data_IF_338865945561
#
_entry.id   IF_338865945561
#
_cell.length_a   1.000
_cell.length_b   1.000
_cell.length_c   1.000
_cell.angle_alpha   90.00
_cell.angle_beta   90.00
_cell.angle_gamma   90.00
#
_symmetry.space_group_name_H-M   'P 1'
#
loop_
_entity.id
_entity.type
_entity.pdbx_description
1 polymer ?
#
# COMPACT_ATOMS: atom_id res chain seq x y z
N UNK A 1 -2.01 4.12 -21.28
CA UNK A 1 -2.83 3.45 -20.06
C UNK A 1 -2.79 3.88 -19.13
N UNK A 2 -4.38 4.46 -18.53
CA UNK A 2 -4.46 5.22 -17.28
C UNK A 2 -4.55 4.42 -16.23
N UNK A 3 -3.32 4.91 -14.97
CA UNK A 3 -3.50 3.98 -13.70
C UNK A 3 -4.35 4.50 -12.87
N UNK A 4 -5.70 3.87 -12.86
CA UNK A 4 -7.07 4.00 -11.99
C UNK A 4 -6.76 3.13 -10.74
N UNK A 5 -5.86 4.25 -9.55
CA UNK A 5 -6.05 3.52 -8.58
C UNK A 5 -6.98 4.35 -7.69
N UNK A 6 -8.32 3.25 -7.46
CA UNK A 6 -9.45 3.25 -6.86
C UNK A 6 -8.80 3.25 -5.77
N UNK A 7 -9.22 4.47 -4.89
CA UNK A 7 -9.60 4.95 -3.54
C UNK A 7 -9.60 3.82 -2.94
N UNK A 8 -9.49 3.21 -1.62
CA UNK A 8 -9.41 1.87 -0.69
C UNK A 8 -11.08 1.82 -1.08
N UNK A 9 -11.16 0.50 -0.94
CA UNK A 9 -12.65 -0.13 -1.23
C UNK A 9 -13.28 0.08 0.05
N UNK A 10 -13.12 0.93 1.25
CA UNK A 10 -13.75 1.24 2.02
C UNK A 10 -13.58 2.81 1.95
N UNK A 11 -14.68 3.27 2.00
CA UNK A 11 -14.46 5.06 1.99
C UNK A 11 -14.45 6.24 3.00
N UNK A 12 -12.98 5.78 3.72
CA UNK A 12 -12.80 6.46 4.76
C UNK A 12 -11.35 6.99 4.40
N UNK A 13 -10.70 8.13 4.14
CA UNK A 13 -9.45 8.54 4.22
C UNK A 13 -8.55 8.28 5.79
N UNK A 14 -8.04 6.97 5.02
CA UNK A 14 -6.99 6.22 6.28
C UNK A 14 -6.53 6.85 6.79
N UNK A 15 -6.38 7.61 8.38
CA UNK A 15 -5.38 8.44 9.00
C UNK A 15 -4.61 7.57 9.80
N UNK A 16 -3.78 7.28 9.85
CA UNK A 16 -2.75 6.53 10.80
C UNK A 16 -1.17 6.65 10.54
N UNK A 17 -0.86 6.36 11.14
CA UNK A 17 1.09 6.50 11.89
C UNK A 17 1.61 5.39 10.55
N UNK A 18 0.80 4.37 10.00
CA UNK A 18 1.46 3.87 8.98
C UNK A 18 1.04 4.81 7.44
N UNK A 19 2.52 4.88 6.97
CA UNK A 19 2.48 4.92 5.19
C UNK A 19 2.56 4.26 4.11
N UNK A 20 1.64 3.81 3.49
CA UNK A 20 1.67 2.59 2.34
C UNK A 20 2.27 3.52 1.07
N UNK A 21 3.33 3.32 0.45
CA UNK A 21 3.93 3.99 -0.89
C UNK A 21 3.80 2.82 -1.92
N UNK A 22 3.02 2.97 -2.75
CA UNK A 22 2.87 2.06 -4.47
C UNK A 22 4.14 2.70 -5.23
N UNK A 23 5.02 1.92 -5.33
CA UNK A 23 6.54 1.91 -6.32
C UNK A 23 6.06 1.01 -7.77
N UNK A 24 6.25 1.86 -8.71
CA UNK A 24 6.24 0.66 -10.00
C UNK A 24 8.08 0.60 -10.31
N UNK A 25 8.11 -0.43 -11.77
CA UNK A 25 9.29 -1.32 -11.57
C UNK A 25 10.17 -0.04 -11.72
N UNK A 26 10.36 0.96 -11.96
CA UNK A 26 11.38 1.84 -12.04
C UNK A 26 11.68 2.45 -10.88
N UNK A 27 11.06 2.16 -9.31
CA UNK A 27 11.52 2.60 -8.32
C UNK A 27 11.12 4.01 -7.99
N UNK A 28 9.97 4.36 -8.89
CA UNK A 28 9.10 5.42 -8.74
C UNK A 28 7.98 5.63 -7.65
N UNK A 29 7.94 6.22 -6.62
CA UNK A 29 6.49 6.40 -5.83
C UNK A 29 5.55 7.04 -7.02
N UNK A 30 4.51 5.81 -7.19
CA UNK A 30 2.85 5.83 -7.81
C UNK A 30 1.91 7.11 -7.14
N UNK A 31 2.22 6.65 -5.70
CA UNK A 31 0.85 7.00 -5.19
C UNK A 31 1.27 6.67 -3.47
N UNK A 32 0.70 7.08 -2.52
CA UNK A 32 1.04 6.95 -1.25
C UNK A 32 -0.43 7.22 -0.11
N UNK A 33 -0.60 6.20 0.64
CA UNK A 33 -2.06 5.86 1.51
C UNK A 33 -1.45 5.70 2.84
N UNK A 34 -2.21 6.40 3.72
CA UNK A 34 -2.07 6.26 5.01
C UNK A 34 -2.96 5.12 5.49
N UNK A 35 -2.96 4.64 6.75
CA UNK A 35 -3.28 3.47 7.39
C UNK A 35 -3.15 3.59 8.69
N UNK A 36 -4.34 3.16 9.44
CA UNK A 36 -3.99 2.97 11.06
C UNK A 36 -3.41 1.15 11.44
N UNK A 37 -2.64 1.17 12.10
CA UNK A 37 -2.11 -0.04 12.71
C UNK A 37 -3.48 -0.87 12.55
N UNK A 38 -2.95 -2.79 12.55
CA UNK A 38 -3.82 -3.30 13.28
C UNK A 38 -5.19 -3.14 11.55
N UNK A 39 -4.88 -3.23 10.33
CA UNK A 39 -6.11 -3.02 9.14
C UNK A 39 -5.61 -3.91 8.07
N UNK A 40 -6.39 -3.62 7.29
CA UNK A 40 -6.58 -4.55 5.79
C UNK A 40 -7.03 -4.11 4.76
N UNK A 41 -5.88 -2.59 4.40
CA UNK A 41 -6.29 -2.27 3.15
C UNK A 41 -6.87 -2.80 1.73
N UNK A 42 -7.64 -2.38 1.41
CA UNK A 42 -7.56 -3.31 0.07
C UNK A 42 -7.26 -1.93 -0.99
N UNK A 43 -6.04 -1.97 -1.77
CA UNK A 43 -5.35 -1.02 -3.01
C UNK A 43 -5.72 -1.83 -4.41
N UNK A 44 -6.45 -0.91 -5.07
CA UNK A 44 -6.41 -1.49 -6.56
C UNK A 44 -5.34 -0.56 -7.36
N UNK A 45 -4.66 -1.49 -7.93
CA UNK A 45 -3.48 -1.45 -9.04
C UNK A 45 -4.19 -1.72 -10.18
N UNK A 46 -3.76 -1.00 -11.60
CA UNK A 46 -4.52 -1.67 -12.94
C UNK A 46 -5.47 -2.71 -12.70
N UNK A 47 -6.92 -2.62 -12.04
CA UNK A 47 -7.85 -3.61 -12.14
C UNK A 47 -8.00 -4.57 -11.28
N UNK A 48 -6.25 -4.65 -10.45
CA UNK A 48 -6.11 -6.07 -9.42
C UNK A 48 -6.97 -5.27 -8.35
N UNK A 49 -7.08 -5.82 -7.22
CA UNK A 49 -7.54 -6.04 -6.00
C UNK A 49 -6.40 -6.30 -4.96
N UNK A 50 -5.62 -5.48 -4.56
CA UNK A 50 -4.34 -6.12 -3.81
C UNK A 50 -4.70 -5.72 -2.10
N UNK A 51 -4.87 -6.87 -1.58
CA UNK A 51 -5.11 -7.19 -0.12
C UNK A 51 -3.88 -7.03 0.99
N UNK A 52 -3.33 -6.20 2.08
CA UNK A 52 -2.33 -6.05 2.54
C UNK A 52 -2.71 -6.09 4.10
N UNK A 53 -1.99 -6.96 4.86
CA UNK A 53 -2.47 -6.88 6.69
C UNK A 53 -1.22 -6.09 7.29
N UNK A 54 -1.46 -4.88 7.68
CA UNK A 54 -0.99 -4.04 8.59
C UNK A 54 -0.85 -4.77 10.21
N UNK A 55 -0.06 -4.87 10.62
CA UNK A 55 0.73 -5.56 11.79
C UNK A 55 0.49 -4.16 12.85
N UNK A 56 0.90 -4.40 13.94
CA UNK A 56 1.68 -3.42 15.12
C UNK A 56 2.73 -2.73 15.03
N UNK A 57 3.24 -1.32 14.61
CA UNK A 57 4.58 -0.81 14.61
C UNK A 57 4.56 -1.20 12.49
N UNK A 58 3.69 -0.99 12.08
CA UNK A 58 3.67 -0.56 10.17
C UNK A 58 4.10 -1.84 9.70
N UNK A 59 4.29 -3.06 10.44
CA UNK A 59 4.81 -4.27 9.78
C UNK A 59 3.52 -4.87 8.70
N UNK A 60 3.64 -5.03 6.92
CA UNK A 60 2.65 -5.35 6.69
C UNK A 60 3.28 -6.34 5.84
N UNK A 61 2.06 -7.47 5.67
CA UNK A 61 2.19 -8.43 4.68
C UNK A 61 1.07 -8.34 3.88
N UNK A 62 1.77 -9.26 2.61
CA UNK A 62 0.43 -9.22 1.48
C UNK A 62 -0.57 -10.03 1.72
N UNK A 63 -1.83 -10.18 2.26
CA UNK A 63 -2.73 -10.93 2.08
C UNK A 63 -3.18 -11.57 1.25
N UNK A 64 -3.76 -11.05 0.11
CA UNK A 64 -4.62 -11.13 -0.89
C UNK A 64 -3.85 -10.60 -2.49
N UNK A 65 -3.74 -10.94 -3.75
CA UNK A 65 -4.13 -10.80 -4.54
C UNK A 65 -2.42 -10.13 -5.70
N UNK A 66 -2.01 -10.44 -6.70
CA UNK A 66 -0.78 -10.11 -6.80
C UNK A 66 -0.85 -8.95 -7.83
N UNK A 67 0.40 -8.13 -7.40
CA UNK A 67 1.24 -7.06 -7.60
C UNK A 67 1.65 -7.02 -9.21
N UNK A 68 0.66 -6.23 -10.06
CA UNK A 68 1.19 -6.09 -11.72
C UNK A 68 2.48 -6.16 -11.97
N UNK A 69 3.46 -6.57 -13.04
CA UNK A 69 4.97 -6.94 -12.96
C UNK A 69 5.63 -5.75 -13.19
N UNK A 70 6.79 -5.58 -11.76
CA UNK A 70 7.58 -4.53 -11.65
C UNK A 70 7.10 -3.61 -10.15
N UNK A 71 5.55 -3.81 -10.62
CA UNK A 71 4.90 -2.87 -8.77
C UNK A 71 5.33 -3.96 -7.46
N UNK A 72 5.28 -2.83 -6.65
CA UNK A 72 5.73 -3.33 -5.03
C UNK A 72 5.46 -2.03 -4.36
N UNK A 73 5.05 -2.37 -3.18
CA UNK A 73 4.27 -1.16 -2.09
C UNK A 73 5.57 -1.21 -1.01
N UNK A 74 5.84 -0.16 -0.44
CA UNK A 74 6.32 0.65 1.06
C UNK A 74 5.55 0.71 2.09
N UNK A 75 5.93 -0.25 3.03
CA UNK A 75 4.80 0.49 4.43
C UNK A 75 6.01 0.63 4.93
N UNK A 76 5.89 1.80 5.56
CA UNK A 76 6.51 2.59 6.71
C UNK A 76 6.12 3.27 7.43
N UNK A 77 6.02 3.87 8.80
CA UNK A 77 5.74 4.70 9.63
C UNK A 77 5.74 5.99 9.38
N UNK A 78 5.07 7.21 9.43
CA UNK A 78 5.31 8.51 9.05
C UNK A 78 6.53 8.68 9.96
N UNK A 79 6.96 9.53 8.66
CA UNK A 79 8.71 10.15 9.58
C UNK A 79 9.74 9.08 9.25
N UNK A 80 9.55 7.72 9.77
CA UNK A 80 10.53 7.04 8.92
C UNK A 80 11.04 6.87 7.69
N UNK A 81 12.32 6.88 7.48
CA UNK A 81 13.07 6.40 6.44
C UNK A 81 13.30 5.09 6.00
N UNK A 82 13.28 4.27 7.13
CA UNK A 82 12.98 2.93 6.76
C UNK A 82 11.88 2.34 6.80
N UNK A 83 11.45 1.26 5.48
CA UNK A 83 9.93 0.25 5.82
C UNK A 83 9.58 -0.82 5.22
N UNK A 84 9.31 -1.65 5.17
CA UNK A 84 8.52 -3.09 4.99
C UNK A 84 8.12 -3.35 3.36
N UNK A 85 9.31 -3.55 2.31
CA UNK A 85 8.74 -3.64 1.13
C UNK A 85 8.35 -5.08 0.88
N UNK A 86 7.06 -5.06 -0.03
CA UNK A 86 6.06 -5.97 -0.43
C UNK A 86 6.01 -6.29 -1.79
N UNK A 87 6.23 -7.53 -2.09
CA UNK A 87 6.21 -8.09 -3.62
C UNK A 87 5.38 -9.11 -3.92
#
# INVERSE_FOLDING_TARGET
MSLSIIDPVFATKYIGPCQITLYNSNGTPVTAIDAPEKCEPALKVNDKVITIHIYEGCKAEKSHGTFPDGYYIKVSTKGERYGHIIR
#
